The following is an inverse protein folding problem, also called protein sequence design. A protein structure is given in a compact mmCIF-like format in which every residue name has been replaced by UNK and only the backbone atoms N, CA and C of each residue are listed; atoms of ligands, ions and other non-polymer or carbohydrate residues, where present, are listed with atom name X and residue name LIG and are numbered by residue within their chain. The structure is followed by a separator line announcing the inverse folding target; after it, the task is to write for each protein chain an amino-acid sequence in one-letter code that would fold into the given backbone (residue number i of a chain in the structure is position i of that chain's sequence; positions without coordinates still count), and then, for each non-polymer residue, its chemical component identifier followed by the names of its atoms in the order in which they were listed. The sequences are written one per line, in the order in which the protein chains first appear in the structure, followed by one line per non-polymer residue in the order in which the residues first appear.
data_IF_521112200260
#
_entry.id   IF_521112200260
#
_cell.length_a   1.000
_cell.length_b   1.000
_cell.length_c   1.000
_cell.angle_alpha   90.00
_cell.angle_beta   90.00
_cell.angle_gamma   90.00
#
_symmetry.space_group_name_H-M   'P 1'
#
loop_
_entity.id
_entity.type
_entity.pdbx_description
1 polymer ?
#
# COMPACT_ATOMS: atom_id res chain seq x y z
N UNK A 1 -61.46 12.25 -30.44
CA UNK A 1 -62.74 13.01 -30.42
C UNK A 1 -62.82 13.75 -32.32
N UNK A 2 -62.10 12.96 -33.41
CA UNK A 2 -62.78 13.07 -34.72
C UNK A 2 -63.45 11.63 -35.01
N UNK A 3 -63.03 10.83 -34.82
CA UNK A 3 -63.82 9.31 -34.85
C UNK A 3 -64.93 9.82 -34.57
N UNK A 4 -66.06 10.45 -33.44
CA UNK A 4 -67.47 10.50 -32.93
C UNK A 4 -68.65 12.00 -34.24
N UNK A 5 -67.16 12.40 -35.10
CA UNK A 5 -67.44 13.21 -35.42
C UNK A 5 -67.86 12.87 -37.13
N UNK A 6 -66.73 11.56 -37.84
CA UNK A 6 -67.28 11.03 -38.80
C UNK A 6 -68.37 10.15 -39.05
N UNK A 7 -68.45 9.20 -37.74
CA UNK A 7 -69.73 8.48 -37.59
C UNK A 7 -71.13 9.24 -37.70
N UNK A 8 -70.74 10.49 -36.97
CA UNK A 8 -72.13 11.27 -37.25
C UNK A 8 -72.28 12.41 -38.76
N UNK A 9 -71.20 12.21 -39.25
CA UNK A 9 -71.58 12.71 -40.61
C UNK A 9 -71.75 11.46 -41.69
N UNK A 10 -71.33 10.42 -41.40
CA UNK A 10 -71.27 8.96 -42.42
C UNK A 10 -73.12 8.71 -41.74
N UNK A 11 -73.71 8.31 -40.72
CA UNK A 11 -74.73 8.13 -40.69
C UNK A 11 -76.22 8.78 -40.53
N UNK A 12 -75.90 10.37 -39.91
CA UNK A 12 -77.45 10.87 -40.23
C UNK A 12 -77.29 11.66 -41.37
N UNK A 13 -76.75 12.34 -42.32
CA UNK A 13 -76.95 13.00 -43.45
C UNK A 13 -77.27 11.68 -44.59
N UNK A 14 -77.07 10.59 -44.41
CA UNK A 14 -78.31 9.79 -45.61
C UNK A 14 -79.15 9.51 -45.44
N UNK A 15 -79.85 9.66 -44.07
CA UNK A 15 -81.13 9.43 -43.41
C UNK A 15 -81.68 10.40 -43.78
N UNK A 16 -81.34 11.67 -43.50
CA UNK A 16 -82.13 12.61 -43.28
C UNK A 16 -82.39 13.41 -45.03
N UNK A 17 -80.91 13.46 -45.87
CA UNK A 17 -81.84 13.33 -47.44
C UNK A 17 -82.97 12.53 -47.85
N UNK A 18 -82.04 10.96 -47.61
CA UNK A 18 -83.90 10.47 -47.90
C UNK A 18 -85.27 10.40 -47.13
N UNK A 19 -85.17 10.89 -46.00
CA UNK A 19 -86.43 11.10 -45.46
C UNK A 19 -86.63 12.69 -46.48
N UNK A 20 -86.23 13.81 -46.89
CA UNK A 20 -86.92 14.82 -47.34
C UNK A 20 -87.32 14.71 -48.91
N UNK A 21 -86.45 13.34 -49.26
CA UNK A 21 -87.54 13.28 -50.75
C UNK A 21 -88.39 12.19 -50.38
N UNK A 22 -88.30 11.30 -49.56
CA UNK A 22 -89.65 10.68 -49.46
C UNK A 22 -91.10 11.64 -49.37
N UNK A 23 -90.34 12.77 -48.63
CA UNK A 23 -91.45 13.49 -48.54
C UNK A 23 -92.00 14.23 -49.75
N UNK A 24 -91.12 14.62 -50.95
CA UNK A 24 -91.39 15.13 -51.83
C UNK A 24 -91.61 13.95 -53.10
N UNK A 25 -92.01 12.68 -52.81
CA UNK A 25 -92.38 11.53 -53.30
C UNK A 25 -94.13 11.01 -53.35
N UNK A 26 -94.52 11.52 -52.07
CA UNK A 26 -96.17 11.08 -51.62
C UNK A 26 -96.58 12.03 -52.99
N UNK A 27 -96.92 11.41 -53.76
CA UNK A 27 -98.12 11.73 -54.87
C UNK A 27 -99.34 11.62 -54.14
N UNK A 28 -100.16 11.88 -53.63
CA UNK A 28 -101.27 11.65 -53.16
C UNK A 28 -102.26 11.32 -54.47
N UNK A 29 -102.78 10.34 -54.81
CA UNK A 29 -103.94 10.32 -55.42
C UNK A 29 -105.19 10.79 -55.75
N UNK A 30 -105.16 11.72 -55.86
CA UNK A 30 -106.24 12.67 -55.97
C UNK A 30 -106.99 11.49 -57.14
N UNK A 31 -108.39 11.03 -56.42
CA UNK A 31 -109.32 10.29 -57.10
C UNK A 31 -110.13 11.65 -58.20
N UNK A 32 -109.90 10.35 -59.57
CA UNK A 32 -110.58 11.67 -60.96
C UNK A 32 -111.97 11.79 -60.14
N UNK A 33 -112.63 12.47 -60.13
CA UNK A 33 -114.07 12.52 -59.81
C UNK A 33 -114.61 13.91 -59.26
N UNK A 34 -114.04 15.25 -59.48
CA UNK A 34 -114.37 16.17 -58.95
C UNK A 34 -113.80 17.66 -59.87
N UNK A 35 -113.10 17.12 -61.35
CA UNK A 35 -112.38 18.54 -62.33
C UNK A 35 -113.10 19.15 -63.37
N UNK A 36 -114.29 18.96 -63.06
CA UNK A 36 -115.13 19.91 -63.69
C UNK A 36 -116.16 21.35 -63.53
N UNK A 37 -116.25 21.88 -62.69
CA UNK A 37 -116.79 23.09 -62.37
C UNK A 37 -116.20 24.13 -62.11
N UNK A 38 -114.42 24.57 -62.22
CA UNK A 38 -114.20 25.75 -62.05
C UNK A 38 -113.13 26.28 -62.66
N UNK A 39 -113.60 26.26 -64.31
CA UNK A 39 -112.83 26.87 -65.56
C UNK A 39 -113.68 28.19 -65.76
N UNK A 40 -114.34 28.93 -64.88
CA UNK A 40 -114.55 30.02 -65.47
C UNK A 40 -114.49 31.53 -64.09
N UNK A 41 -112.84 31.94 -64.19
CA UNK A 41 -112.77 33.61 -63.68
C UNK A 41 -111.18 33.50 -63.71
N UNK A 42 -110.73 33.84 -64.78
CA UNK A 42 -109.67 34.60 -64.51
C UNK A 42 -109.85 36.11 -64.78
N UNK A 43 -109.53 36.13 -63.12
CA UNK A 43 -109.00 37.37 -62.91
C UNK A 43 -107.35 37.62 -63.53
N UNK A 44 -107.06 38.03 -64.08
CA UNK A 44 -105.69 38.78 -64.79
C UNK A 44 -104.98 38.96 -63.53
N UNK A 45 -104.34 37.90 -62.69
CA UNK A 45 -103.05 38.14 -62.22
C UNK A 45 -101.99 38.53 -62.65
N UNK A 46 -101.89 39.80 -62.49
CA UNK A 46 -100.48 40.50 -62.65
C UNK A 46 -99.08 39.26 -62.13
N UNK A 47 -98.68 38.76 -63.26
CA UNK A 47 -97.70 37.64 -62.69
C UNK A 47 -96.66 38.28 -63.19
N UNK A 48 -95.49 38.56 -62.07
CA UNK A 48 -94.45 39.30 -62.62
C UNK A 48 -93.44 37.87 -62.99
N UNK A 49 -92.97 38.44 -64.22
CA UNK A 49 -92.86 37.17 -65.03
C UNK A 49 -90.70 36.97 -64.61
N UNK A 50 -89.96 38.53 -63.67
CA UNK A 50 -88.85 38.52 -63.60
C UNK A 50 -89.09 38.10 -62.39
N UNK A 51 -90.05 37.67 -61.44
CA UNK A 51 -89.86 37.15 -59.95
C UNK A 51 -88.77 36.20 -60.05
N UNK A 52 -88.62 35.04 -60.84
CA UNK A 52 -87.88 34.04 -61.23
C UNK A 52 -86.38 34.60 -61.36
N UNK A 53 -85.90 36.17 -61.80
CA UNK A 53 -85.32 36.33 -61.77
C UNK A 53 -84.98 37.47 -60.47
N UNK A 54 -85.49 37.77 -59.52
CA UNK A 54 -85.46 38.34 -58.70
C UNK A 54 -84.36 37.56 -57.83
N UNK A 55 -85.39 36.16 -57.37
CA UNK A 55 -85.42 35.09 -56.84
C UNK A 55 -83.62 34.45 -57.48
N UNK A 56 -83.39 34.11 -58.23
CA UNK A 56 -81.95 33.57 -58.68
C UNK A 56 -81.17 35.27 -58.64
N UNK A 57 -81.26 36.06 -58.34
CA UNK A 57 -80.07 37.18 -58.20
C UNK A 57 -80.12 36.93 -56.43
N UNK A 58 -80.90 36.83 -56.06
CA UNK A 58 -80.91 36.97 -54.22
C UNK A 58 -80.11 35.90 -53.70
N UNK A 59 -80.66 34.46 -54.31
CA UNK A 59 -79.65 33.63 -53.90
C UNK A 59 -77.98 33.36 -54.53
N UNK A 60 -77.94 33.88 -55.45
CA UNK A 60 -76.66 34.13 -56.51
C UNK A 60 -75.81 35.01 -55.24
N UNK A 61 -76.11 36.49 -55.10
CA UNK A 61 -75.56 37.42 -54.17
C UNK A 61 -75.80 36.74 -52.53
N UNK A 62 -76.07 35.80 -51.89
CA UNK A 62 -76.43 35.76 -51.01
C UNK A 62 -75.14 34.28 -50.97
N UNK A 63 -75.24 33.10 -51.66
CA UNK A 63 -74.01 32.65 -52.29
C UNK A 63 -73.00 32.89 -52.24
N UNK A 64 -72.84 34.18 -52.83
CA UNK A 64 -71.36 35.26 -53.22
C UNK A 64 -71.25 35.30 -52.37
N UNK A 65 -71.76 36.47 -51.23
CA UNK A 65 -71.74 37.04 -49.47
C UNK A 65 -70.66 35.59 -48.78
N UNK A 66 -71.25 34.23 -49.18
CA UNK A 66 -71.26 33.45 -48.10
C UNK A 66 -69.73 32.77 -48.89
N UNK A 67 -69.91 32.86 -50.12
CA UNK A 67 -68.61 32.16 -50.51
C UNK A 67 -67.20 33.28 -50.14
N UNK A 68 -67.00 34.65 -49.81
CA UNK A 68 -66.46 35.43 -49.29
C UNK A 68 -66.48 35.43 -48.24
N UNK A 69 -67.30 34.91 -47.31
CA UNK A 69 -67.17 35.00 -45.56
C UNK A 69 -65.69 33.84 -45.84
N UNK A 70 -66.30 32.14 -46.33
CA UNK A 70 -66.14 31.07 -46.42
C UNK A 70 -64.66 31.65 -46.54
N UNK A 71 -64.39 32.07 -47.68
CA UNK A 71 -62.87 32.53 -48.15
C UNK A 71 -62.01 33.12 -47.31
N UNK A 72 -62.79 34.52 -46.23
CA UNK A 72 -62.36 35.45 -45.37
C UNK A 72 -61.77 34.42 -43.93
N UNK A 73 -62.38 33.27 -43.89
CA UNK A 73 -62.53 32.68 -42.81
C UNK A 73 -61.45 31.34 -42.98
N UNK A 74 -61.39 30.87 -44.09
CA UNK A 74 -60.30 30.34 -44.42
C UNK A 74 -58.73 30.73 -44.26
N UNK A 75 -58.54 31.98 -44.81
CA UNK A 75 -57.06 32.47 -44.68
C UNK A 75 -57.13 32.81 -42.64
N UNK A 76 -58.37 33.44 -42.31
CA UNK A 76 -57.61 33.86 -40.85
C UNK A 76 -57.60 32.09 -39.82
N UNK A 77 -57.74 31.01 -40.62
CA UNK A 77 -57.35 30.11 -39.71
C UNK A 77 -56.17 29.61 -40.66
N UNK A 78 -55.76 29.85 -41.71
CA UNK A 78 -54.35 29.59 -42.52
C UNK A 78 -53.04 30.39 -41.68
N UNK A 79 -53.74 31.51 -41.18
CA UNK A 79 -53.00 32.57 -40.41
C UNK A 79 -52.56 31.73 -38.80
N UNK A 80 -54.20 31.77 -38.18
CA UNK A 80 -53.77 31.10 -36.82
C UNK A 80 -52.95 29.65 -36.96
N UNK A 81 -53.72 28.82 -37.97
CA UNK A 81 -52.53 27.67 -38.00
C UNK A 81 -51.39 27.64 -38.14
N UNK A 82 -50.64 28.96 -38.61
CA UNK A 82 -49.11 28.83 -38.97
C UNK A 82 -48.57 29.59 -37.37
N UNK A 83 -48.87 30.37 -36.84
CA UNK A 83 -49.05 30.96 -35.47
C UNK A 83 -48.97 29.59 -34.67
N UNK A 84 -49.58 28.64 -34.73
CA UNK A 84 -49.84 27.39 -33.82
C UNK A 84 -48.15 26.82 -34.30
N UNK A 85 -48.20 26.39 -34.99
CA UNK A 85 -46.70 26.19 -35.76
C UNK A 85 -45.54 26.79 -35.15
N UNK A 86 -45.49 27.99 -35.34
CA UNK A 86 -44.56 28.83 -34.64
C UNK A 86 -44.49 28.08 -33.21
N UNK A 87 -45.33 28.50 -32.13
CA UNK A 87 -45.55 28.56 -31.21
C UNK A 87 -44.20 27.15 -30.82
N UNK A 88 -45.49 25.88 -31.25
CA UNK A 88 -45.19 24.81 -31.47
C UNK A 88 -43.63 23.98 -31.65
N UNK A 89 -43.21 24.80 -32.66
CA UNK A 89 -41.85 24.53 -32.86
C UNK A 89 -40.90 25.00 -31.83
N UNK A 90 -41.48 26.44 -31.01
CA UNK A 90 -40.50 26.91 -30.19
C UNK A 90 -40.72 26.52 -28.52
N UNK A 91 -41.76 25.78 -28.56
CA UNK A 91 -42.47 24.79 -27.80
C UNK A 91 -41.28 23.54 -27.41
N UNK A 92 -40.88 22.93 -28.57
CA UNK A 92 -40.18 21.51 -28.98
C UNK A 92 -38.91 21.81 -28.94
N UNK A 93 -38.32 22.78 -28.98
CA UNK A 93 -36.92 23.36 -29.03
C UNK A 93 -37.05 23.29 -28.06
N UNK A 94 -37.35 24.46 -27.18
CA UNK A 94 -37.45 24.71 -25.34
C UNK A 94 -37.54 23.27 -24.60
N UNK A 95 -38.23 22.55 -24.83
CA UNK A 95 -38.42 21.11 -24.44
C UNK A 95 -37.11 19.83 -24.62
N UNK A 96 -36.68 19.78 -25.85
CA UNK A 96 -35.35 19.68 -26.01
C UNK A 96 -33.88 19.80 -25.00
N UNK A 97 -34.21 21.13 -25.26
CA UNK A 97 -32.84 21.68 -24.55
C UNK A 97 -32.96 21.80 -22.98
N UNK A 98 -34.19 21.41 -22.17
CA UNK A 98 -34.54 21.45 -20.99
C UNK A 98 -34.91 19.62 -20.59
N UNK A 99 -34.62 18.90 -21.78
CA UNK A 99 -34.20 17.21 -21.30
C UNK A 99 -32.73 17.06 -21.52
N UNK A 100 -32.19 17.28 -22.18
CA UNK A 100 -30.78 17.49 -22.23
C UNK A 100 -30.01 18.14 -20.86
N UNK A 101 -30.45 19.09 -20.21
CA UNK A 101 -30.39 19.70 -19.21
C UNK A 101 -30.76 18.80 -17.81
N UNK A 102 -31.61 18.08 -17.74
CA UNK A 102 -32.20 17.45 -17.10
C UNK A 102 -31.44 16.20 -17.23
N UNK A 103 -31.18 15.78 -18.15
CA UNK A 103 -29.94 14.43 -18.60
C UNK A 103 -28.37 14.66 -17.74
N UNK A 104 -27.96 15.97 -18.04
CA UNK A 104 -26.62 15.73 -17.69
C UNK A 104 -26.76 16.54 -16.13
N UNK A 105 -28.04 17.32 -15.30
CA UNK A 105 -28.13 17.32 -13.92
C UNK A 105 -27.93 16.08 -13.63
N UNK A 106 -29.02 14.85 -14.26
CA UNK A 106 -28.74 13.35 -13.48
C UNK A 106 -27.48 12.33 -13.89
N UNK A 107 -26.93 13.15 -14.48
CA UNK A 107 -25.79 12.34 -14.52
C UNK A 107 -24.68 12.79 -13.13
N UNK A 108 -24.44 14.26 -12.43
CA UNK A 108 -23.75 14.90 -11.46
C UNK A 108 -23.66 13.59 -10.44
N UNK A 109 -24.78 12.78 -9.67
CA UNK A 109 -24.47 11.46 -8.75
C UNK A 109 -23.61 10.82 -9.17
N UNK A 110 -23.61 10.01 -10.35
CA UNK A 110 -22.75 9.05 -10.92
C UNK A 110 -21.07 9.79 -11.25
N UNK A 111 -21.03 11.12 -11.41
CA UNK A 111 -19.82 11.42 -11.28
C UNK A 111 -19.24 11.93 -9.92
N UNK A 112 -20.48 12.26 -8.64
CA UNK A 112 -19.79 12.30 -7.43
C UNK A 112 -19.30 11.06 -6.84
N UNK A 113 -19.88 10.14 -7.28
CA UNK A 113 -19.87 8.63 -6.76
C UNK A 113 -18.36 7.94 -7.11
N UNK A 114 -18.36 8.49 -8.61
CA UNK A 114 -16.73 8.12 -8.92
C UNK A 114 -15.87 8.90 -8.58
N UNK A 115 -16.00 10.38 -8.56
CA UNK A 115 -15.02 11.05 -7.54
C UNK A 115 -15.02 10.58 -6.30
N UNK A 116 -15.72 10.33 -5.72
CA UNK A 116 -15.85 9.57 -4.29
C UNK A 116 -15.03 8.00 -4.34
N UNK A 117 -15.14 7.66 -5.10
CA UNK A 117 -14.08 6.25 -5.19
C UNK A 117 -13.00 6.25 -5.43
N UNK A 118 -12.37 7.06 -6.68
CA UNK A 118 -10.99 8.32 -6.32
C UNK A 118 -10.49 8.19 -5.38
N UNK A 119 -11.08 9.27 -4.91
CA UNK A 119 -10.58 9.70 -3.05
C UNK A 119 -10.41 8.42 -2.04
N UNK A 120 -11.16 7.43 -2.51
CA UNK A 120 -11.13 6.64 -1.61
C UNK A 120 -9.84 5.71 -1.70
N UNK A 121 -10.02 5.38 -3.45
CA UNK A 121 -8.53 5.08 -3.46
C UNK A 121 -6.83 5.21 -3.20
N UNK A 122 -7.07 6.59 -3.54
CA UNK A 122 -6.22 7.71 -3.24
C UNK A 122 -5.87 7.73 -1.37
N UNK A 123 -7.22 7.62 -0.80
CA UNK A 123 -6.60 7.06 0.66
C UNK A 123 -5.65 5.83 0.94
N UNK A 124 -6.28 4.85 0.30
CA UNK A 124 -5.63 3.76 0.44
C UNK A 124 -4.05 3.43 -0.05
N UNK A 125 -4.31 3.71 -0.91
CA UNK A 125 -2.68 4.26 -1.73
C UNK A 125 -1.74 4.99 -0.72
N UNK A 126 -2.63 5.98 -0.12
CA UNK A 126 -1.45 6.92 0.96
C UNK A 126 -1.22 5.66 2.22
N UNK A 127 -2.79 5.36 2.83
CA UNK A 127 -1.94 4.17 3.62
C UNK A 127 -1.23 3.29 3.02
N UNK A 128 -1.25 1.99 2.00
CA UNK A 128 -0.19 1.51 1.70
C UNK A 128 1.33 2.31 1.54
N UNK A 129 1.61 3.19 0.96
CA UNK A 129 3.01 3.79 0.99
C UNK A 129 3.27 4.57 2.69
N UNK A 130 2.80 4.76 3.32
CA UNK A 130 2.86 4.52 4.62
C UNK A 130 3.30 3.48 5.19
N UNK A 131 2.85 2.25 4.64
CA UNK A 131 2.77 0.85 5.34
C UNK A 131 4.34 0.83 4.72
N UNK A 132 4.38 0.92 3.58
CA UNK A 132 5.80 0.37 2.51
C UNK A 132 6.81 0.90 3.55
N UNK A 133 6.83 2.61 3.47
CA UNK A 133 7.83 3.63 4.33
C UNK A 133 8.17 3.09 5.65
N UNK A 134 7.31 2.45 6.77
CA UNK A 134 7.25 1.89 8.10
C UNK A 134 8.13 0.42 7.53
N UNK A 135 8.04 -0.22 6.76
CA UNK A 135 8.86 -1.84 6.53
C UNK A 135 9.74 -1.30 5.84
N UNK A 136 10.17 -0.37 4.97
CA UNK A 136 11.33 -0.10 4.44
C UNK A 136 12.08 0.56 5.80
N UNK A 137 11.74 1.13 6.99
CA UNK A 137 12.52 1.73 7.88
C UNK A 137 13.10 -0.12 8.79
N UNK A 138 11.78 -0.56 9.06
CA UNK A 138 12.46 -1.50 9.87
C UNK A 138 13.36 -2.94 9.26
N UNK A 139 13.12 -2.92 7.41
CA UNK A 139 14.27 -3.57 7.28
C UNK A 139 15.68 -2.60 7.28
N UNK A 140 16.08 -1.48 7.27
CA UNK A 140 17.30 -1.11 7.37
C UNK A 140 17.73 -1.25 8.70
N UNK A 141 16.77 -0.84 9.70
CA UNK A 141 17.22 -1.45 11.30
C UNK A 141 17.78 -2.88 11.20
N UNK A 142 17.06 -3.93 10.45
CA UNK A 142 17.31 -5.69 10.81
C UNK A 142 18.78 -5.81 10.08
N UNK A 143 18.64 -5.27 8.93
CA UNK A 143 19.85 -4.99 7.67
C UNK A 143 20.87 -4.59 8.88
N UNK A 144 21.25 -3.26 9.55
CA UNK A 144 22.13 -2.52 10.11
C UNK A 144 22.42 -3.57 11.74
N UNK A 145 21.26 -4.02 12.30
CA UNK A 145 21.90 -5.19 13.31
C UNK A 145 22.13 -6.24 13.02
N UNK A 146 22.01 -6.73 11.61
CA UNK A 146 22.84 -8.05 11.09
C UNK A 146 24.26 -7.30 10.97
N UNK A 147 24.71 -6.61 10.15
CA UNK A 147 26.21 -5.79 9.59
C UNK A 147 26.63 -5.61 11.25
N UNK A 148 26.05 -5.30 12.17
CA UNK A 148 26.35 -4.75 13.86
C UNK A 148 27.07 -6.50 14.22
N UNK A 149 25.73 -7.44 14.11
CA UNK A 149 26.20 -8.69 14.85
C UNK A 149 27.15 -9.26 13.97
N UNK A 150 27.75 -8.91 12.63
CA UNK A 150 28.65 -9.80 11.94
C UNK A 150 30.05 -9.43 12.40
N UNK A 151 29.79 -7.59 12.50
CA UNK A 151 31.41 -7.29 13.18
C UNK A 151 31.58 -7.61 14.52
N UNK A 152 30.77 -7.82 15.52
CA UNK A 152 30.88 -8.05 16.76
C UNK A 152 31.58 -9.60 16.51
N UNK A 153 30.78 -10.77 15.84
CA UNK A 153 31.54 -11.76 15.92
C UNK A 153 32.67 -12.17 15.52
N UNK A 154 33.35 -11.30 14.22
CA UNK A 154 34.56 -11.30 13.78
C UNK A 154 35.75 -10.51 14.62
N UNK A 155 34.74 -9.67 15.87
CA UNK A 155 36.18 -9.07 16.50
C UNK A 155 36.45 -10.18 17.52
N UNK A 156 34.95 -11.06 18.07
CA UNK A 156 35.34 -12.09 18.70
C UNK A 156 35.90 -13.16 18.72
N UNK A 157 36.00 -13.34 17.62
CA UNK A 157 36.68 -14.41 16.73
C UNK A 157 37.78 -14.01 16.47
N UNK A 158 38.66 -13.49 15.89
CA UNK A 158 40.23 -12.79 16.21
C UNK A 158 40.46 -12.38 17.57
N UNK A 159 39.40 -11.97 18.43
CA UNK A 159 40.30 -11.90 19.89
C UNK A 159 40.78 -13.45 20.25
N UNK A 160 39.52 -14.55 20.31
CA UNK A 160 39.64 -16.01 20.32
C UNK A 160 40.86 -16.50 19.97
N UNK A 161 41.33 -15.93 18.51
CA UNK A 161 42.66 -16.68 17.63
C UNK A 161 43.76 -16.03 18.28
N UNK A 162 43.73 -14.70 18.55
CA UNK A 162 44.95 -14.00 19.46
C UNK A 162 45.29 -14.64 20.74
N UNK A 163 44.38 -15.16 21.22
CA UNK A 163 44.42 -15.61 23.08
C UNK A 163 44.77 -16.76 22.46
N UNK A 164 44.42 -18.00 21.92
CA UNK A 164 44.74 -19.03 21.78
C UNK A 164 46.64 -19.11 21.17
N UNK A 165 46.63 -18.32 20.48
CA UNK A 165 47.96 -18.18 19.81
C UNK A 165 49.25 -17.84 20.75
N UNK A 166 48.56 -16.70 21.85
CA UNK A 166 49.31 -16.68 22.71
C UNK A 166 49.51 -17.50 24.21
N UNK A 167 48.59 -18.21 24.04
CA UNK A 167 48.56 -19.38 24.68
C UNK A 167 49.15 -20.22 24.56
N UNK A 168 49.57 -20.84 23.10
CA UNK A 168 50.20 -21.94 22.69
C UNK A 168 51.74 -21.43 22.92
N UNK A 169 52.08 -20.17 22.44
CA UNK A 169 53.51 -19.08 22.60
C UNK A 169 53.72 -19.58 24.28
N UNK A 170 53.15 -19.42 24.87
CA UNK A 170 53.15 -19.12 26.70
C UNK A 170 53.96 -20.48 26.82
N UNK A 171 52.88 -21.57 26.33
CA UNK A 171 53.78 -23.04 26.56
C UNK A 171 54.44 -23.77 26.06
N UNK A 172 54.91 -23.07 24.91
CA UNK A 172 56.20 -23.32 24.28
C UNK A 172 57.32 -22.37 25.27
N UNK A 173 57.22 -21.51 25.60
CA UNK A 173 58.16 -20.48 26.41
C UNK A 173 58.46 -21.79 27.91
N UNK A 174 56.74 -21.86 28.62
CA UNK A 174 57.31 -23.05 29.27
C UNK A 174 57.86 -24.59 29.25
N UNK A 175 57.39 -24.70 28.66
CA UNK A 175 58.21 -26.52 27.54
C UNK A 175 60.12 -25.53 27.79
N UNK A 176 60.31 -24.94 27.25
CA UNK A 176 61.84 -24.00 26.65
C UNK A 176 62.42 -23.86 28.09
N UNK A 177 61.72 -22.97 29.05
CA UNK A 177 62.20 -22.79 30.10
C UNK A 177 62.75 -24.34 31.26
N UNK A 178 61.90 -25.14 31.23
CA UNK A 178 61.83 -26.62 31.76
C UNK A 178 63.10 -27.20 31.51
N UNK A 179 63.22 -27.14 30.13
CA UNK A 179 64.46 -27.60 29.37
C UNK A 179 65.67 -26.97 29.94
N UNK A 180 65.75 -25.94 29.71
CA UNK A 180 66.74 -25.15 29.58
C UNK A 180 67.44 -25.45 31.64
N UNK A 181 66.48 -25.38 32.37
CA UNK A 181 66.39 -25.13 33.34
C UNK A 181 66.78 -26.74 33.81
N UNK A 182 66.18 -27.61 33.36
CA UNK A 182 66.58 -29.21 33.70
C UNK A 182 68.27 -29.27 33.04
N UNK A 183 68.81 -28.46 31.67
CA UNK A 183 69.62 -28.78 31.16
C UNK A 183 70.60 -28.04 32.44
N UNK A 184 70.27 -26.64 33.12
CA UNK A 184 71.46 -26.28 34.40
C UNK A 184 71.32 -27.17 35.52
N UNK A 185 70.57 -27.42 35.97
CA UNK A 185 70.54 -28.38 36.81
C UNK A 185 71.27 -29.83 36.52
N UNK A 186 71.68 -30.19 35.67
CA UNK A 186 72.24 -31.46 35.36
C UNK A 186 74.06 -31.29 35.13
N UNK A 187 74.02 -29.45 34.92
CA UNK A 187 75.64 -29.04 34.62
C UNK A 187 75.90 -28.71 36.12
N UNK A 188 75.66 -28.29 36.77
CA UNK A 188 74.98 -27.92 38.20
C UNK A 188 75.40 -29.26 38.85
N UNK A 189 75.34 -30.55 38.63
CA UNK A 189 74.95 -31.65 39.29
C UNK A 189 76.01 -32.30 38.71
N UNK A 190 76.62 -32.11 37.95
CA UNK A 190 77.78 -32.98 36.99
C UNK A 190 79.34 -32.11 37.30
N UNK A 191 79.17 -30.78 37.81
CA UNK A 191 80.04 -30.00 38.56
C UNK A 191 80.35 -30.51 39.93
N UNK A 192 79.45 -30.52 40.50
CA UNK A 192 78.97 -30.99 41.92
C UNK A 192 79.88 -32.08 41.83
N UNK A 193 79.16 -33.05 41.09
CA UNK A 193 79.93 -34.60 41.33
C UNK A 193 81.38 -34.70 40.67
N UNK A 194 81.76 -34.01 40.05
CA UNK A 194 83.39 -33.60 39.64
C UNK A 194 83.66 -33.26 40.93
N UNK A 195 83.82 -32.08 41.50
CA UNK A 195 84.35 -31.56 42.47
C UNK A 195 84.49 -32.73 43.73
N UNK A 196 83.32 -33.71 43.92
CA UNK A 196 83.40 -34.70 45.29
C UNK A 196 84.38 -35.61 44.66
N UNK A 197 84.48 -35.51 43.48
CA UNK A 197 85.31 -36.90 42.69
C UNK A 197 86.56 -36.59 43.02
N UNK A 198 87.29 -35.16 42.97
CA UNK A 198 88.53 -34.63 42.89
C UNK A 198 88.40 -34.21 44.26
N UNK A 199 87.85 -34.29 45.07
CA UNK A 199 88.11 -33.93 46.95
C UNK A 199 88.38 -35.96 47.29
N UNK A 200 87.30 -36.67 46.78
CA UNK A 200 87.70 -38.22 47.33
C UNK A 200 88.93 -38.65 46.55
N UNK A 201 89.63 -38.30 45.42
CA UNK A 201 90.76 -38.86 44.83
C UNK A 201 92.14 -37.99 46.24
N UNK A 202 92.00 -36.66 46.26
CA UNK A 202 92.74 -36.10 47.29
C UNK A 202 92.29 -36.25 48.41
N UNK A 203 91.80 -36.94 48.86
CA UNK A 203 91.49 -37.48 50.55
C UNK A 203 92.13 -39.02 50.50
N UNK A 204 91.75 -39.56 49.39
CA UNK A 204 92.79 -41.04 49.23
C UNK A 204 94.16 -41.22 48.60
N UNK A 205 94.47 -40.32 47.85
CA UNK A 205 96.01 -39.31 48.26
C UNK A 205 96.80 -39.17 49.32
N UNK A 206 96.16 -38.33 50.13
CA UNK A 206 96.59 -38.27 51.17
C UNK A 206 96.70 -39.24 52.16
N UNK A 207 95.65 -40.24 52.13
CA UNK A 207 95.56 -41.16 52.78
C UNK A 207 96.71 -42.55 52.61
N UNK A 208 97.01 -42.51 51.43
CA UNK A 208 98.10 -43.42 50.75
C UNK A 208 99.38 -42.75 51.44
N UNK A 209 99.41 -41.62 51.06
CA UNK A 209 100.51 -41.33 51.84
C UNK A 209 100.87 -41.43 53.40
N UNK A 210 99.63 -40.99 54.28
CA UNK A 210 99.84 -41.56 55.12
C UNK A 210 99.83 -43.07 55.96
N UNK A 211 99.30 -44.17 54.95
CA UNK A 211 99.62 -45.50 55.04
C UNK A 211 101.29 -45.44 54.42
N UNK A 212 101.45 -44.72 53.55
CA UNK A 212 102.94 -45.29 53.05
C UNK A 212 103.63 -44.76 54.35
N UNK A 213 103.59 -43.32 54.90
CA UNK A 213 104.19 -43.20 56.21
C UNK A 213 104.52 -43.94 57.13
N UNK A 214 103.29 -44.69 57.40
CA UNK A 214 102.98 -45.10 58.32
C UNK A 214 103.29 -46.60 58.68
N UNK A 215 103.86 -47.02 57.13
CA UNK A 215 104.86 -48.54 56.91
C UNK A 215 106.15 -48.16 57.16
N UNK A 216 106.30 -46.96 56.83
CA UNK A 216 108.13 -46.61 56.99
C UNK A 216 108.30 -46.42 58.40
N UNK A 217 106.99 -46.02 59.15
CA UNK A 217 107.80 -45.18 60.51
C UNK A 217 106.82 -45.76 61.55
N UNK A 218 106.32 -46.77 61.60
CA UNK A 218 105.12 -47.32 62.27
C UNK A 218 104.37 -46.60 63.04
N UNK A 219 104.37 -45.25 62.70
CA UNK A 219 103.36 -44.60 63.80
C UNK A 219 102.22 -43.51 62.66
N UNK A 220 101.16 -43.71 63.41
CA UNK A 220 100.15 -42.89 62.63
C UNK A 220 100.07 -41.61 63.46
N UNK A 221 100.43 -40.34 62.62
CA UNK A 221 100.60 -39.25 63.67
C UNK A 221 99.34 -38.92 63.16
N UNK A 222 98.33 -39.20 64.15
CA UNK A 222 97.10 -38.31 64.06
C UNK A 222 97.15 -36.66 63.89
N UNK A 223 97.03 -36.21 62.74
CA UNK A 223 96.57 -34.30 63.01
C UNK A 223 96.05 -34.03 64.22
N UNK A 224 96.57 -33.45 64.86
CA UNK A 224 96.04 -32.98 65.98
C UNK A 224 95.47 -31.72 65.74
N UNK A 225 93.82 -32.14 65.99
CA UNK A 225 92.88 -30.92 65.59
C UNK A 225 93.82 -29.89 66.13
N UNK A 226 93.90 -29.14 65.65
CA UNK A 226 93.92 -27.57 66.45
C UNK A 226 92.40 -27.15 66.44
N UNK A 227 92.71 -26.83 67.89
CA UNK A 227 91.81 -26.66 68.82
C UNK A 227 91.87 -25.07 68.29
N UNK A 228 90.81 -24.90 66.97
CA UNK A 228 90.41 -23.86 67.08
C UNK A 228 89.20 -23.98 67.73
N UNK A 229 88.91 -23.08 68.80
CA UNK A 229 87.75 -23.01 69.76
C UNK A 229 86.39 -23.30 68.39
N UNK A 230 85.79 -24.66 68.17
CA UNK A 230 84.34 -25.13 68.04
C UNK A 230 83.57 -24.65 68.73
N UNK A 231 83.31 -23.95 69.60
CA UNK A 231 81.93 -23.44 70.49
C UNK A 231 81.14 -24.32 69.34
N UNK A 232 80.59 -25.71 70.26
CA UNK A 232 79.42 -26.51 69.30
C UNK A 232 78.54 -25.13 69.22
N UNK A 233 78.29 -24.68 68.27
CA UNK A 233 77.12 -23.87 67.54
C UNK A 233 75.92 -24.45 67.71
N UNK A 234 74.99 -24.95 68.59
CA UNK A 234 73.96 -25.26 68.66
C UNK A 234 73.14 -24.58 67.98
N UNK A 235 71.90 -25.19 66.43
CA UNK A 235 71.65 -24.42 65.71
C UNK A 235 70.40 -23.52 66.87
N UNK A 236 70.06 -23.73 67.85
CA UNK A 236 69.76 -22.58 68.29
C UNK A 236 70.60 -21.30 68.87
N UNK A 237 71.30 -20.85 68.68
CA UNK A 237 72.71 -19.85 68.59
C UNK A 237 73.28 -18.73 67.33
N UNK A 238 72.70 -19.59 65.91
CA UNK A 238 72.69 -18.47 65.14
C UNK A 238 71.51 -17.76 65.05
N UNK A 239 71.94 -16.99 65.51
CA UNK A 239 71.32 -14.66 65.21
C UNK A 239 71.18 -14.73 64.08
N UNK A 240 70.49 -14.89 62.98
CA UNK A 240 70.63 -14.47 61.72
C UNK A 240 70.39 -12.75 61.60
N UNK A 241 71.09 -11.90 61.71
CA UNK A 241 71.40 -10.76 61.71
C UNK A 241 70.53 -10.42 60.63
N UNK A 242 69.02 -10.26 60.50
CA UNK A 242 68.24 -9.50 59.35
C UNK A 242 68.89 -8.36 59.41
N UNK A 243 69.73 -8.49 58.06
CA UNK A 243 70.17 -6.33 57.95
C UNK A 243 68.85 -6.02 56.84
N UNK A 244 68.52 -4.89 58.01
CA UNK A 244 67.46 -4.08 56.87
C UNK A 244 67.10 -3.94 56.04
N UNK A 245 68.22 -4.30 54.73
CA UNK A 245 68.13 -4.50 53.27
C UNK A 245 67.66 -5.88 52.91
N UNK A 246 67.82 -7.06 53.50
CA UNK A 246 67.10 -8.35 53.61
C UNK A 246 65.63 -8.31 53.78
N UNK A 247 65.27 -7.21 54.87
CA UNK A 247 63.83 -7.46 55.32
C UNK A 247 63.24 -6.26 54.24
N UNK A 248 63.77 -4.95 53.38
CA UNK A 248 63.20 -4.88 52.46
C UNK A 248 63.15 -5.10 51.32
N UNK A 249 63.76 -6.24 50.99
CA UNK A 249 64.33 -7.25 50.08
C UNK A 249 62.52 -8.59 49.94
N UNK A 250 62.31 -8.79 51.01
CA UNK A 250 61.40 -9.59 51.23
C UNK A 250 60.61 -8.82 51.40
N UNK A 251 59.89 -7.41 51.91
CA UNK A 251 58.95 -6.53 51.79
C UNK A 251 58.62 -6.31 50.36
N UNK A 252 59.84 -6.43 49.50
CA UNK A 252 59.55 -6.32 48.26
C UNK A 252 58.91 -7.60 47.32
N UNK A 253 59.67 -8.54 47.45
CA UNK A 253 59.08 -9.92 47.12
C UNK A 253 57.74 -10.47 47.66
N UNK A 254 57.12 -9.57 48.45
CA UNK A 254 55.46 -9.87 48.91
C UNK A 254 54.31 -9.06 48.17
N UNK A 255 55.12 -8.09 47.40
CA UNK A 255 53.76 -6.96 47.16
C UNK A 255 53.73 -7.39 45.53
N UNK A 256 54.92 -8.40 45.11
CA UNK A 256 54.13 -9.31 43.28
C UNK A 256 53.53 -10.22 43.56
#
# INVERSE_FOLDING_TARGET
MFENFRDKIQNVVPQDLSTSLKVLTITEKISSNSVKKHLSKTKKVKVDLNAGAELLHHYQQHWENLHKQSEANAKIAEEVASVIDRINESVMRKNAIINEFISLVSSIPSMHESVGNVVDDLKQLEKNILLVEQRLTELEEAKQDEAFKKMNMNQAYEVALYREKKSAQFEEYKVNLAIMHTEKVKKIEKMQKLKYKERQQAFQAAFEEELNQYKIHGKVERQQQQEVEHKEKSLEEIQIESDEADLKAFDDFLRE
#
